data_IF_489168017271
#
_entry.id   IF_489168017271
#
_cell.length_a   1.000
_cell.length_b   1.000
_cell.length_c   1.000
_cell.angle_alpha   90.00
_cell.angle_beta   90.00
_cell.angle_gamma   90.00
#
_symmetry.space_group_name_H-M   'P 1'
#
loop_
_entity.id
_entity.type
_entity.pdbx_description
1 polymer ?
#
# COMPACT_ATOMS: atom_id res chain seq x y z
N UNK A 1 14.06 1.67 -17.75
CA UNK A 1 14.94 1.80 -16.07
C UNK A 1 14.64 0.29 -15.40
N UNK A 2 14.68 -0.64 -15.99
CA UNK A 2 14.22 -1.85 -14.77
C UNK A 2 15.50 -2.32 -14.54
N UNK A 3 14.87 -3.36 -13.43
CA UNK A 3 15.97 -4.39 -12.88
C UNK A 3 17.24 -3.75 -12.12
N UNK A 4 17.27 -2.73 -11.05
CA UNK A 4 17.47 -1.51 -10.83
C UNK A 4 16.81 -1.49 -8.93
N UNK A 5 17.86 -1.02 -8.95
CA UNK A 5 17.74 -0.74 -6.99
C UNK A 5 16.79 0.56 -6.63
N UNK A 6 16.22 1.33 -7.45
CA UNK A 6 15.74 2.56 -7.07
C UNK A 6 14.59 2.74 -6.16
N UNK A 7 14.62 3.22 -5.34
CA UNK A 7 13.79 3.22 -4.04
C UNK A 7 12.71 5.35 -4.17
N UNK A 8 11.58 4.81 -3.45
CA UNK A 8 11.15 6.54 -3.60
C UNK A 8 9.93 6.46 -4.43
N UNK A 9 9.26 7.47 -4.72
CA UNK A 9 7.94 7.69 -5.05
C UNK A 9 8.48 8.16 -7.08
N UNK A 10 7.56 7.39 -7.85
CA UNK A 10 7.37 7.89 -9.38
C UNK A 10 7.11 9.13 -9.09
N UNK A 11 8.00 10.10 -9.56
CA UNK A 11 8.52 11.88 -9.59
C UNK A 11 7.15 12.49 -10.65
N UNK A 12 6.44 13.25 -10.13
CA UNK A 12 5.80 13.98 -10.99
C UNK A 12 5.60 14.40 -12.16
N UNK A 13 7.14 14.61 -12.22
CA UNK A 13 7.89 15.58 -13.48
C UNK A 13 7.96 14.36 -14.60
N UNK A 14 7.74 13.53 -14.22
CA UNK A 14 7.69 12.69 -15.60
C UNK A 14 6.00 12.42 -16.55
N UNK A 15 5.05 12.96 -15.86
CA UNK A 15 3.98 13.12 -16.97
C UNK A 15 3.60 14.52 -17.26
N UNK A 16 5.15 15.23 -17.59
CA UNK A 16 5.31 16.75 -18.38
C UNK A 16 6.04 16.13 -19.34
N UNK A 17 6.47 14.55 -19.60
CA UNK A 17 7.63 14.40 -20.59
C UNK A 17 6.25 13.81 -21.63
N UNK A 18 5.51 14.84 -22.53
CA UNK A 18 4.25 14.34 -23.60
C UNK A 18 5.00 13.80 -24.83
N UNK A 19 6.28 13.43 -25.22
CA UNK A 19 6.84 13.06 -26.10
C UNK A 19 7.33 11.70 -25.97
N UNK A 20 6.49 10.57 -24.77
CA UNK A 20 7.16 9.54 -24.15
C UNK A 20 6.89 8.90 -24.45
N UNK A 21 7.15 7.96 -25.45
CA UNK A 21 6.76 6.74 -25.98
C UNK A 21 6.73 5.11 -25.23
N UNK A 22 7.51 5.43 -24.34
CA UNK A 22 7.80 4.19 -23.36
C UNK A 22 8.57 4.71 -22.07
N UNK A 23 7.84 3.99 -21.12
CA UNK A 23 8.39 3.90 -19.72
C UNK A 23 8.40 2.73 -18.80
N UNK A 24 9.70 2.16 -18.77
CA UNK A 24 9.42 0.76 -18.11
C UNK A 24 10.35 0.71 -16.72
N UNK A 25 9.86 0.64 -15.60
CA UNK A 25 10.01 1.17 -14.30
C UNK A 25 10.07 -0.29 -13.63
N UNK A 26 10.21 -1.22 -14.63
CA UNK A 26 9.69 -2.80 -13.58
C UNK A 26 11.04 -3.10 -13.03
N UNK A 27 11.08 -4.15 -11.95
CA UNK A 27 11.46 -5.06 -11.07
C UNK A 27 12.71 -3.90 -10.25
N UNK A 28 12.39 -3.26 -9.59
CA UNK A 28 12.73 -1.95 -8.99
C UNK A 28 12.50 -1.75 -7.12
N UNK A 29 12.37 -0.82 -6.16
CA UNK A 29 11.86 -0.33 -5.09
C UNK A 29 11.41 0.53 -4.83
N UNK A 30 10.75 1.16 -5.77
CA UNK A 30 9.41 2.08 -6.03
C UNK A 30 8.42 2.01 -4.90
N UNK A 31 7.96 3.55 -4.71
CA UNK A 31 7.14 3.40 -2.89
C UNK A 31 6.26 4.15 -3.76
N UNK A 32 5.08 3.78 -2.95
CA UNK A 32 3.79 5.14 -2.83
C UNK A 32 2.55 4.96 -4.47
N UNK A 33 1.84 5.89 -4.86
CA UNK A 33 1.14 5.83 -5.80
C UNK A 33 2.06 5.98 -7.21
N UNK A 34 1.07 5.46 -7.87
CA UNK A 34 1.58 5.77 -9.76
C UNK A 34 0.46 7.18 -9.67
N UNK A 35 1.48 8.54 -10.23
CA UNK A 35 0.68 9.66 -10.16
C UNK A 35 0.00 9.93 -11.33
N UNK A 36 -1.03 10.40 -11.20
CA UNK A 36 -2.23 10.48 -12.11
C UNK A 36 -1.91 11.58 -13.29
N UNK A 37 -0.38 12.09 -13.33
CA UNK A 37 0.05 13.15 -13.98
C UNK A 37 0.54 12.16 -15.42
N UNK A 38 0.65 10.94 -15.31
CA UNK A 38 1.16 9.95 -16.35
C UNK A 38 0.35 9.72 -16.92
N UNK A 39 -1.10 9.63 -16.99
CA UNK A 39 -2.28 9.94 -17.38
C UNK A 39 -2.54 10.65 -18.72
N UNK A 40 -2.01 11.16 -18.64
CA UNK A 40 -1.77 12.79 -19.40
C UNK A 40 -0.80 12.14 -21.00
N UNK A 41 0.01 10.87 -20.63
CA UNK A 41 1.05 10.68 -21.50
C UNK A 41 0.46 10.05 -22.82
N UNK A 42 -0.59 11.09 -23.42
CA UNK A 42 -1.12 10.20 -25.01
C UNK A 42 -0.76 9.49 -25.87
N UNK A 43 0.79 9.54 -26.23
CA UNK A 43 1.50 8.70 -27.00
C UNK A 43 2.06 7.21 -26.46
N UNK A 44 1.93 7.37 -24.71
CA UNK A 44 2.90 6.01 -23.92
C UNK A 44 2.58 4.83 -24.79
N UNK A 45 3.34 4.36 -25.88
CA UNK A 45 2.58 2.63 -26.35
C UNK A 45 3.10 1.85 -25.03
N UNK A 46 4.22 1.93 -24.50
CA UNK A 46 4.81 0.66 -23.90
C UNK A 46 4.63 1.31 -22.29
N UNK A 47 4.11 0.93 -21.30
CA UNK A 47 4.27 0.87 -19.99
C UNK A 47 4.75 0.27 -19.14
N UNK A 48 5.31 0.04 -18.27
CA UNK A 48 5.79 -0.82 -17.31
C UNK A 48 5.87 -0.73 -15.41
N UNK A 49 5.10 -1.08 -14.56
CA UNK A 49 5.89 -0.90 -13.22
C UNK A 49 5.79 -1.75 -12.16
N UNK A 50 5.29 -2.88 -13.29
CA UNK A 50 5.73 -4.45 -12.29
C UNK A 50 6.91 -4.80 -11.81
N UNK A 51 7.00 -5.70 -10.37
CA UNK A 51 7.71 -5.63 -9.27
C UNK A 51 8.37 -4.80 -8.65
N UNK A 52 7.69 -3.54 -7.97
CA UNK A 52 7.96 -2.66 -7.10
C UNK A 52 6.92 -2.60 -5.79
N UNK A 53 6.80 -1.66 -5.29
CA UNK A 53 6.73 -1.86 -3.98
C UNK A 53 5.19 -0.40 -3.90
N UNK A 54 4.52 -0.27 -5.08
CA UNK A 54 3.71 0.97 -5.08
C UNK A 54 2.19 -0.10 -4.82
N UNK A 55 1.50 1.13 -4.45
CA UNK A 55 0.62 0.76 -3.14
C UNK A 55 -0.70 2.05 -3.87
N UNK A 56 -2.04 2.16 -3.69
CA UNK A 56 -3.22 2.37 -3.67
C UNK A 56 -3.91 2.59 -5.15
N UNK A 57 -4.80 3.20 -5.70
CA UNK A 57 -5.60 3.13 -7.01
C UNK A 57 -4.69 3.32 -7.92
N UNK A 58 -4.52 2.18 -9.04
CA UNK A 58 -4.19 2.74 -10.41
C UNK A 58 -5.22 3.66 -11.14
N UNK A 59 -4.65 4.72 -11.32
CA UNK A 59 -5.25 6.03 -12.26
C UNK A 59 -5.79 5.75 -13.05
N UNK A 60 -7.57 5.88 -12.67
CA UNK A 60 -8.12 5.59 -13.77
C UNK A 60 -8.17 6.76 -15.03
N UNK A 61 -7.86 6.64 -16.02
CA UNK A 61 -7.38 8.48 -16.65
C UNK A 61 -6.59 7.17 -18.43
N UNK A 62 -7.07 7.33 -19.14
CA UNK A 62 -7.27 7.43 -20.74
C UNK A 62 -6.13 5.93 -20.46
N UNK A 63 -4.84 6.16 -20.67
CA UNK A 63 -3.84 5.51 -21.12
C UNK A 63 -3.41 4.35 -20.32
N UNK A 64 -3.26 4.68 -18.77
CA UNK A 64 -2.96 3.73 -17.66
C UNK A 64 -4.33 2.77 -17.31
N UNK A 65 -4.72 2.88 -18.07
CA UNK A 65 -5.82 1.90 -18.16
C UNK A 65 -6.52 0.96 -19.42
N UNK A 66 -5.41 1.26 -20.49
CA UNK A 66 -5.34 0.18 -21.64
C UNK A 66 -4.53 -0.57 -21.46
N UNK A 67 -3.18 -0.52 -20.68
CA UNK A 67 -2.00 -1.62 -20.77
C UNK A 67 -2.78 -2.79 -19.57
N UNK A 68 -1.95 -4.19 -20.21
CA UNK A 68 -2.40 -5.25 -20.09
C UNK A 68 -2.11 -5.47 -18.03
N UNK A 69 -2.80 -6.23 -17.66
CA UNK A 69 -2.33 -6.26 -16.08
C UNK A 69 -1.16 -6.57 -15.42
N UNK A 70 -0.61 -7.49 -16.56
CA UNK A 70 1.03 -7.73 -16.09
C UNK A 70 1.87 -6.24 -15.85
N UNK A 71 1.63 -5.42 -16.23
CA UNK A 71 2.44 -4.11 -16.30
C UNK A 71 2.00 -3.47 -15.12
N UNK A 72 1.47 -4.16 -14.09
CA UNK A 72 1.27 -3.29 -12.77
C UNK A 72 1.75 -4.72 -11.90
N UNK A 73 1.72 -5.69 -11.87
CA UNK A 73 1.99 -7.53 -11.35
C UNK A 73 2.57 -7.40 -10.27
N UNK A 74 2.80 -7.87 -9.59
CA UNK A 74 4.34 -7.83 -8.75
C UNK A 74 3.97 -7.04 -7.67
N UNK A 75 3.52 -6.04 -7.37
CA UNK A 75 2.92 -4.90 -6.53
C UNK A 75 2.07 -5.56 -5.41
N UNK A 76 2.14 -5.23 -4.37
CA UNK A 76 1.62 -5.43 -3.16
C UNK A 76 0.38 -4.67 -3.07
N UNK A 77 0.66 -3.44 -3.32
CA UNK A 77 -0.61 -2.67 -2.29
C UNK A 77 -1.10 -2.06 -3.71
N UNK A 78 -0.90 -2.47 -4.86
CA UNK A 78 -1.84 -1.17 -6.27
C UNK A 78 -3.04 -2.16 -6.26
N UNK A 79 -4.05 -1.45 -6.66
CA UNK A 79 -5.55 -1.79 -6.80
C UNK A 79 -6.41 -1.22 -7.51
N UNK A 80 -7.63 -1.99 -7.90
CA UNK A 80 -8.39 -1.47 -9.38
C UNK A 80 -8.06 -1.90 -10.73
N UNK A 81 -8.30 -1.47 -11.68
CA UNK A 81 -8.46 -1.98 -13.22
C UNK A 81 -7.09 -1.37 -13.79
N UNK A 82 -6.74 -2.13 -13.94
CA UNK A 82 -6.56 -3.52 -15.18
C UNK A 82 -6.99 -4.56 -14.18
N UNK A 83 -6.20 -4.45 -12.78
CA UNK A 83 -6.11 -5.14 -11.31
C UNK A 83 -7.49 -5.73 -10.75
N UNK A 84 -7.31 -7.42 -11.09
CA UNK A 84 -8.80 -7.60 -10.18
C UNK A 84 -9.11 -7.36 -8.50
N UNK A 85 -7.97 -6.93 -7.95
CA UNK A 85 -8.14 -6.36 -6.76
C UNK A 85 -8.64 -5.14 -6.08
N UNK A 86 -9.98 -5.32 -5.66
CA UNK A 86 -10.60 -4.21 -5.03
C UNK A 86 -9.70 -3.01 -4.28
N UNK A 87 -9.88 -1.69 -4.58
CA UNK A 87 -9.40 -0.99 -3.67
C UNK A 87 -10.45 -0.98 -2.71
N UNK A 88 -9.70 -1.35 -1.38
CA UNK A 88 -10.59 -1.07 0.16
C UNK A 88 -11.19 0.77 -0.27
N UNK A 89 -12.30 0.69 0.14
CA UNK A 89 -12.45 2.37 0.72
C UNK A 89 -12.14 1.70 2.08
N UNK A 90 -11.43 2.98 2.47
CA UNK A 90 -10.50 2.81 4.18
C UNK A 90 -11.87 2.74 4.95
N UNK A 91 -11.51 1.68 6.00
CA UNK A 91 -12.85 1.49 6.54
C UNK A 91 -12.92 1.95 8.03
N UNK A 92 -13.25 2.49 8.36
CA UNK A 92 -13.57 3.62 9.54
C UNK A 92 -13.53 1.95 10.50
N UNK A 93 -12.62 1.91 11.66
CA UNK A 93 -12.78 0.91 12.72
C UNK A 93 -13.79 0.59 13.12
N UNK A 94 -15.07 0.14 12.70
CA UNK A 94 -15.61 -1.32 12.73
C UNK A 94 -16.48 -2.54 11.66
N UNK A 95 -16.78 -3.67 11.77
CA UNK A 95 -17.02 -4.60 11.15
C UNK A 95 -15.76 -4.98 10.11
N UNK A 96 -15.24 -6.01 10.74
CA UNK A 96 -15.19 -7.33 9.48
C UNK A 96 -16.16 -8.45 10.45
N UNK A 97 -16.73 -9.79 10.05
CA UNK A 97 -17.77 -9.64 9.11
C UNK A 97 -18.93 -10.81 10.04
N UNK A 98 -20.03 -10.52 9.42
CA UNK A 98 -21.11 -11.30 10.06
C UNK A 98 -21.46 -11.94 8.50
N UNK A 99 -21.49 -13.53 8.72
CA UNK A 99 -21.27 -14.48 7.52
C UNK A 99 -22.59 -15.10 7.19
N UNK A 100 -22.79 -14.81 6.55
CA UNK A 100 -24.11 -15.52 5.75
C UNK A 100 -23.02 -16.88 4.47
N UNK A 101 -22.60 -17.54 4.91
CA UNK A 101 -22.53 -19.00 4.04
C UNK A 101 -23.50 -19.98 4.64
N UNK A 102 -23.79 -20.87 3.43
CA UNK A 102 -24.79 -22.54 4.17
C UNK A 102 -24.06 -23.39 5.16
N UNK A 103 -25.39 -24.02 6.00
CA UNK A 103 -25.03 -24.76 6.33
C UNK A 103 -24.68 -26.02 6.11
N UNK A 104 -23.60 -27.01 6.68
CA UNK A 104 -24.36 -27.32 7.64
C UNK A 104 -23.07 -28.16 8.66
N UNK A 105 -23.25 -28.73 9.89
CA UNK A 105 -22.68 -29.67 10.96
C UNK A 105 -21.35 -29.71 10.31
N UNK A 106 -20.03 -29.08 11.71
CA UNK A 106 -18.72 -30.11 11.40
C UNK A 106 -17.93 -29.48 12.85
N UNK A 107 -18.17 -30.18 14.24
CA UNK A 107 -17.41 -30.41 15.63
C UNK A 107 -15.54 -29.42 15.45
N UNK A 108 -15.54 -28.77 16.50
CA UNK A 108 -14.72 -28.35 17.13
C UNK A 108 -12.98 -27.98 16.48
N UNK A 109 -12.43 -26.92 16.95
CA UNK A 109 -11.06 -26.38 16.78
C UNK A 109 -10.95 -25.10 17.28
N UNK A 110 -11.01 -24.46 18.90
CA UNK A 110 -10.71 -23.71 19.05
C UNK A 110 -9.02 -23.18 19.12
N UNK A 111 -8.43 -22.26 18.68
CA UNK A 111 -7.16 -21.51 18.54
C UNK A 111 -7.11 -20.18 19.07
N UNK A 112 -6.52 -20.17 20.35
CA UNK A 112 -7.22 -18.72 20.81
C UNK A 112 -5.89 -18.11 21.06
N UNK A 113 -5.42 -16.67 20.31
CA UNK A 113 -4.16 -15.84 20.40
C UNK A 113 -4.29 -15.49 21.93
N UNK A 114 -3.24 -15.69 22.59
CA UNK A 114 -3.24 -14.98 24.16
C UNK A 114 -1.96 -13.98 24.08
N UNK A 115 -2.45 -12.85 24.28
CA UNK A 115 -1.73 -11.95 24.64
C UNK A 115 -0.59 -11.60 25.65
N UNK A 116 -0.62 -12.83 27.05
CA UNK A 116 0.02 -12.46 27.64
C UNK A 116 1.46 -13.51 28.04
N UNK A 117 2.99 -13.08 27.56
CA UNK A 117 3.89 -13.24 28.15
C UNK A 117 4.45 -11.41 28.49
N UNK A 118 5.37 -11.66 29.83
CA UNK A 118 5.10 -10.46 30.53
C UNK A 118 6.82 -10.70 30.85
N UNK A 119 7.62 -9.48 30.79
CA UNK A 119 8.49 -9.16 31.84
C UNK A 119 8.83 -7.59 31.73
N UNK A 120 7.68 -7.20 32.71
CA UNK A 120 9.10 -7.35 34.51
C UNK A 120 10.06 -5.54 34.25
N UNK A 121 9.36 -4.47 34.74
CA UNK A 121 10.46 -3.39 34.87
C UNK A 121 9.97 -2.72 35.82
N UNK A 122 10.46 -3.08 36.95
CA UNK A 122 9.61 -2.27 38.18
C UNK A 122 10.65 -0.67 38.21
N UNK A 123 9.77 0.77 37.77
CA UNK A 123 10.94 2.12 37.53
C UNK A 123 10.00 3.10 38.99
N UNK A 124 10.31 2.43 40.31
CA UNK A 124 9.90 3.26 41.65
C UNK A 124 9.97 4.67 41.38
N UNK A 125 9.56 5.46 40.75
CA UNK A 125 9.95 7.14 40.46
C UNK A 125 9.51 8.19 41.67
N UNK A 126 9.32 7.61 42.61
CA UNK A 126 9.06 8.18 43.69
C UNK A 126 9.57 10.20 43.70
N UNK A 127 8.51 11.09 43.36
CA UNK A 127 9.06 12.58 43.15
C UNK A 127 8.70 12.84 44.73
N UNK A 128 9.55 13.34 45.53
CA UNK A 128 9.85 13.72 46.59
C UNK A 128 10.84 14.75 46.36
N UNK A 129 10.32 16.21 45.77
CA UNK A 129 11.05 17.09 45.94
C UNK A 129 10.56 18.04 47.45
N UNK A 130 11.34 18.06 48.67
CA UNK A 130 11.09 18.69 49.39
C UNK A 130 11.70 19.82 49.62
N UNK A 131 10.71 21.03 49.59
CA UNK A 131 11.01 22.25 50.52
C UNK A 131 11.83 23.01 49.57
N UNK A 132 12.05 24.88 49.78
CA UNK A 132 11.57 25.64 50.45
C UNK A 132 12.54 27.11 49.93
N UNK A 133 11.94 28.59 49.77
CA UNK A 133 11.59 29.08 50.89
C UNK A 133 10.94 30.76 50.57
N UNK A 134 9.62 31.15 50.94
CA UNK A 134 9.12 32.43 50.75
C UNK A 134 9.27 33.11 49.44
N UNK A 135 8.89 34.08 49.15
CA UNK A 135 7.79 35.40 49.57
C UNK A 135 6.36 35.13 49.96
#
# INVERSE_FOLDING_TARGET
MSNNILTGSIPLSLGSLTQLESLDLSHNHLSGEIPKKLGQLTILGKFDVSHNNLTGPIPQGRQLTTFDSTSYEGNPGLCGGPLQNRCGVATTPQQLPSSVEQNDSGSAGAFEFDWKFVLVGLGSGLMITKREIWE
#
